data_IF_634868979081
#
_entry.id   IF_634868979081
#
_cell.length_a   1.000
_cell.length_b   1.000
_cell.length_c   1.000
_cell.angle_alpha   90.00
_cell.angle_beta   90.00
_cell.angle_gamma   90.00
#
_symmetry.space_group_name_H-M   'P 1'
#
loop_
_entity.id
_entity.type
_entity.pdbx_description
1 polymer ?
#
# COMPACT_ATOMS: atom_id res chain seq x y z
N UNK A 1 -19.47 26.69 -41.73
CA UNK A 1 -18.16 26.23 -42.07
C UNK A 1 -17.82 27.93 -42.36
N UNK A 2 -17.49 28.65 -42.06
CA UNK A 2 -16.62 30.31 -41.79
C UNK A 2 -15.60 30.66 -41.44
N UNK A 3 -14.78 30.86 -42.16
CA UNK A 3 -12.94 31.31 -41.65
C UNK A 3 -12.70 32.29 -41.08
N UNK A 4 -11.83 32.53 -40.16
CA UNK A 4 -11.49 33.36 -39.48
C UNK A 4 -9.74 33.39 -39.69
N UNK A 5 -9.34 33.82 -40.81
CA UNK A 5 -8.08 34.64 -40.65
C UNK A 5 -7.41 36.01 -41.48
N UNK A 6 -8.45 36.32 -41.41
CA UNK A 6 -7.76 37.80 -42.17
C UNK A 6 -8.32 39.38 -41.37
N UNK A 7 -8.07 38.71 -40.19
CA UNK A 7 -7.48 39.93 -38.98
C UNK A 7 -6.43 39.87 -38.63
N UNK A 8 -5.03 39.12 -38.85
CA UNK A 8 -3.89 39.62 -38.21
C UNK A 8 -2.36 40.07 -38.86
N UNK A 9 -3.10 40.84 -40.18
CA UNK A 9 -1.96 41.30 -41.12
C UNK A 9 -1.54 42.23 -40.65
N UNK A 10 -2.77 43.65 -40.31
CA UNK A 10 -2.53 44.67 -40.04
C UNK A 10 -1.85 45.26 -38.87
N UNK A 11 -1.26 44.52 -37.85
CA UNK A 11 -0.61 45.25 -36.49
C UNK A 11 0.44 45.05 -36.87
N UNK A 12 1.41 44.27 -37.61
CA UNK A 12 2.39 44.50 -37.66
C UNK A 12 3.11 45.63 -38.65
N UNK A 13 2.33 46.18 -39.94
CA UNK A 13 3.01 47.21 -41.04
C UNK A 13 2.97 48.63 -40.26
N UNK A 14 1.74 49.16 -39.30
CA UNK A 14 2.10 50.12 -38.68
C UNK A 14 3.04 50.61 -37.62
N UNK A 15 4.20 50.03 -37.45
CA UNK A 15 5.45 50.12 -36.43
C UNK A 15 6.90 50.39 -37.21
N UNK A 16 6.47 51.10 -38.49
CA UNK A 16 7.61 51.44 -38.92
C UNK A 16 7.62 52.56 -39.03
N UNK A 17 7.37 53.88 -38.40
CA UNK A 17 7.47 55.07 -38.18
C UNK A 17 8.11 55.66 -37.17
N UNK A 18 9.46 56.53 -38.01
CA UNK A 18 10.49 57.30 -37.18
C UNK A 18 11.73 56.37 -36.47
N UNK A 19 13.16 56.65 -37.06
CA UNK A 19 14.47 55.93 -36.22
C UNK A 19 14.38 56.89 -35.41
N UNK A 20 13.96 57.08 -33.93
CA UNK A 20 13.90 57.62 -33.10
C UNK A 20 15.33 56.71 -31.91
N UNK A 21 16.19 56.95 -31.45
CA UNK A 21 17.03 56.74 -31.00
C UNK A 21 16.44 56.02 -29.81
N UNK A 22 16.09 54.85 -28.90
CA UNK A 22 15.61 53.99 -27.71
C UNK A 22 16.05 55.01 -26.62
N UNK A 23 15.30 55.77 -26.08
CA UNK A 23 15.96 56.30 -24.86
C UNK A 23 16.17 54.90 -23.81
N UNK A 24 17.30 55.26 -22.72
CA UNK A 24 17.76 54.53 -21.79
C UNK A 24 16.49 54.63 -21.09
N UNK A 25 15.56 55.43 -20.64
CA UNK A 25 14.50 55.32 -19.74
C UNK A 25 13.36 53.94 -20.50
N UNK A 26 13.32 54.29 -21.77
CA UNK A 26 12.04 53.45 -22.38
C UNK A 26 12.54 51.74 -21.86
N UNK A 27 14.74 51.17 -22.07
CA UNK A 27 14.79 50.31 -21.94
C UNK A 27 14.76 49.99 -20.77
N UNK A 28 15.15 50.45 -20.06
CA UNK A 28 14.59 50.33 -17.86
C UNK A 28 13.36 49.81 -18.08
N UNK A 29 12.51 50.73 -18.33
CA UNK A 29 10.93 49.91 -18.59
C UNK A 29 10.40 49.08 -18.93
N UNK A 30 10.86 48.62 -20.72
CA UNK A 30 10.96 47.05 -20.59
C UNK A 30 11.02 46.44 -20.33
N UNK A 31 12.45 46.56 -19.51
CA UNK A 31 13.38 45.39 -18.87
C UNK A 31 12.65 45.00 -17.48
N UNK A 32 11.98 45.82 -16.50
CA UNK A 32 11.60 46.03 -15.64
C UNK A 32 9.91 45.13 -15.71
N UNK A 33 8.91 45.59 -16.99
CA UNK A 33 7.89 45.23 -17.43
C UNK A 33 8.56 43.38 -17.45
N UNK A 34 8.89 43.33 -18.29
CA UNK A 34 9.54 41.75 -18.79
C UNK A 34 10.03 40.82 -17.43
N UNK A 35 10.51 41.49 -17.10
CA UNK A 35 10.96 40.82 -15.60
C UNK A 35 10.11 40.72 -14.51
N UNK A 36 8.85 41.36 -14.41
CA UNK A 36 8.21 41.01 -13.40
C UNK A 36 6.94 39.78 -14.23
N UNK A 37 6.55 40.17 -15.76
CA UNK A 37 5.77 39.06 -16.37
C UNK A 37 6.75 37.58 -16.08
N UNK A 38 8.35 37.44 -16.40
CA UNK A 38 9.03 36.39 -15.92
C UNK A 38 9.04 35.67 -14.72
N UNK A 39 9.19 36.51 -13.62
CA UNK A 39 8.56 35.98 -12.40
C UNK A 39 7.49 34.94 -12.10
N UNK A 40 6.36 36.07 -12.64
CA UNK A 40 4.94 35.82 -12.59
C UNK A 40 4.59 34.00 -13.61
N UNK A 41 5.66 33.83 -14.58
CA UNK A 41 5.49 32.98 -15.63
C UNK A 41 5.70 31.55 -14.82
N UNK A 42 7.04 31.75 -14.17
CA UNK A 42 8.41 31.00 -13.64
C UNK A 42 7.08 30.59 -12.26
N UNK A 43 6.61 31.11 -11.54
CA UNK A 43 5.79 30.53 -10.08
C UNK A 43 4.54 29.56 -10.71
N UNK A 44 3.94 30.61 -11.56
CA UNK A 44 2.92 29.41 -12.04
C UNK A 44 2.68 28.15 -12.95
N UNK A 45 3.94 28.36 -13.56
CA UNK A 45 5.08 26.62 -14.17
C UNK A 45 4.34 26.06 -13.10
N UNK A 46 5.52 26.33 -11.97
CA UNK A 46 6.10 25.35 -10.43
C UNK A 46 4.94 24.87 -10.40
N UNK A 47 3.42 25.94 -10.10
CA UNK A 47 2.38 25.37 -9.14
C UNK A 47 1.98 24.01 -10.36
N UNK A 48 2.13 24.21 -11.97
CA UNK A 48 1.49 23.44 -12.30
C UNK A 48 2.45 21.87 -12.14
N UNK A 49 3.53 21.84 -12.90
CA UNK A 49 4.46 20.70 -12.22
C UNK A 49 4.27 20.37 -11.32
N UNK A 50 4.15 20.69 -9.80
CA UNK A 50 3.89 19.68 -8.88
C UNK A 50 2.35 19.58 -8.94
N UNK A 51 1.32 20.48 -9.42
CA UNK A 51 0.08 19.04 -9.41
C UNK A 51 0.27 17.98 -10.40
N UNK A 52 0.88 17.79 -11.24
CA UNK A 52 0.79 17.09 -12.45
C UNK A 52 1.63 15.63 -11.99
N UNK A 53 2.72 16.00 -11.22
CA UNK A 53 3.71 14.90 -10.31
C UNK A 53 2.71 14.74 -8.95
N UNK A 54 2.38 15.42 -8.17
CA UNK A 54 1.11 14.51 -7.00
C UNK A 54 0.28 13.85 -8.31
N UNK A 55 -0.56 14.01 -8.64
CA UNK A 55 -1.30 13.52 -9.43
C UNK A 55 -0.96 11.70 -10.59
N UNK A 56 0.11 12.13 -11.08
CA UNK A 56 1.08 10.79 -11.32
C UNK A 56 1.46 10.20 -10.06
N UNK A 57 2.21 10.27 -9.19
CA UNK A 57 2.24 9.92 -7.58
C UNK A 57 1.00 9.15 -7.23
N UNK A 58 -0.19 9.88 -7.12
CA UNK A 58 -1.36 9.08 -6.70
C UNK A 58 -1.62 7.95 -7.77
N UNK A 59 -1.62 8.25 -8.90
CA UNK A 59 -2.03 6.95 -9.88
C UNK A 59 -1.21 5.78 -10.10
N UNK A 60 0.35 5.78 -9.88
CA UNK A 60 0.88 5.24 -10.01
C UNK A 60 1.16 3.92 -7.94
N UNK A 61 0.40 4.93 -7.23
CA UNK A 61 0.28 4.21 -5.72
C UNK A 61 -1.06 3.27 -5.99
N UNK A 62 -1.82 3.81 -6.71
CA UNK A 62 -3.26 3.26 -7.17
C UNK A 62 -2.88 1.94 -8.05
N UNK A 63 -2.20 2.32 -8.80
CA UNK A 63 -1.69 0.92 -9.71
C UNK A 63 -1.17 -0.10 -8.91
N UNK A 64 -0.05 0.05 -8.09
CA UNK A 64 0.55 -0.84 -7.33
C UNK A 64 -0.11 -1.65 -6.01
N UNK A 65 -1.26 -0.55 -5.41
CA UNK A 65 -2.49 -1.51 -4.49
C UNK A 65 -3.16 -2.49 -5.28
N UNK A 66 -3.35 -1.76 -6.70
CA UNK A 66 -4.66 -2.87 -7.21
C UNK A 66 -3.44 -4.21 -8.11
N UNK A 67 -2.59 -3.70 -7.96
CA UNK A 67 -1.47 -5.29 -8.72
C UNK A 67 -1.30 -5.90 -7.23
N UNK A 68 -1.11 -5.38 -6.05
CA UNK A 68 -0.68 -6.18 -4.82
C UNK A 68 -1.97 -7.08 -4.86
N UNK A 69 -3.48 -6.69 -4.71
CA UNK A 69 -4.52 -6.85 -4.82
C UNK A 69 -4.55 -8.43 -6.07
N UNK A 70 -4.36 -7.77 -6.88
CA UNK A 70 -4.12 -8.83 -8.32
C UNK A 70 -3.60 -10.20 -7.95
N UNK A 71 -1.96 -10.03 -6.92
CA UNK A 71 -0.79 -10.67 -6.95
C UNK A 71 -1.74 -11.58 -6.07
N UNK A 72 -2.48 -11.19 -4.83
CA UNK A 72 -3.20 -11.98 -3.54
C UNK A 72 -4.44 -12.76 -4.21
N UNK A 73 -5.19 -12.53 -5.13
CA UNK A 73 -6.10 -13.23 -5.87
C UNK A 73 -5.67 -14.38 -6.75
N UNK A 74 -4.36 -13.77 -6.94
CA UNK A 74 -3.84 -15.11 -7.97
C UNK A 74 -3.30 -16.11 -6.99
N UNK A 75 -3.05 -15.86 -5.83
CA UNK A 75 -2.61 -16.89 -5.56
C UNK A 75 -0.80 -16.74 -5.64
N UNK A 76 -0.51 -15.49 -6.20
CA UNK A 76 0.96 -16.00 -6.33
C UNK A 76 1.89 -15.59 -5.40
N UNK A 77 2.83 -16.18 -4.53
CA UNK A 77 4.00 -16.60 -4.01
C UNK A 77 5.19 -16.06 -4.64
N UNK A 78 5.89 -15.33 -4.98
CA UNK A 78 6.57 -14.50 -4.86
C UNK A 78 7.93 -15.04 -4.89
N UNK A 79 8.67 -15.58 -6.08
CA UNK A 79 10.39 -15.62 -6.04
C UNK A 79 9.94 -17.58 -4.75
N UNK A 80 8.63 -18.30 -5.31
CA UNK A 80 9.18 -19.61 -4.74
C UNK A 80 9.79 -20.53 -4.56
N UNK A 81 11.28 -21.01 -6.17
CA UNK A 81 11.77 -21.11 -6.59
C UNK A 81 13.05 -21.17 -5.62
N UNK A 82 13.30 -20.30 -5.13
CA UNK A 82 14.54 -20.06 -4.05
C UNK A 82 14.10 -20.44 -2.44
N UNK A 83 12.88 -20.53 -2.08
CA UNK A 83 13.14 -21.14 -0.53
C UNK A 83 11.87 -21.94 -0.72
N UNK A 84 11.95 -22.77 0.50
CA UNK A 84 11.89 -24.35 0.66
C UNK A 84 11.28 -23.66 2.66
N UNK A 85 9.36 -23.88 2.37
CA UNK A 85 8.75 -23.52 3.56
C UNK A 85 8.91 -24.59 4.23
N UNK A 86 9.10 -24.79 5.77
CA UNK A 86 8.62 -25.86 6.28
C UNK A 86 8.01 -24.99 7.92
N UNK A 87 7.08 -26.31 8.43
CA UNK A 87 6.21 -25.61 9.87
C UNK A 87 7.61 -25.76 11.07
N UNK A 88 7.78 -24.75 11.20
CA UNK A 88 8.93 -24.59 12.87
C UNK A 88 7.64 -24.27 14.44
N UNK A 89 8.24 -24.38 15.04
CA UNK A 89 7.05 -24.37 16.40
C UNK A 89 8.03 -23.47 17.19
N UNK A 90 7.09 -22.48 17.60
CA UNK A 90 7.50 -21.19 17.83
C UNK A 90 7.41 -21.19 19.87
N UNK A 91 7.49 -20.05 19.94
CA UNK A 91 8.40 -19.89 22.22
C UNK A 91 6.91 -20.32 22.59
N UNK A 92 5.55 -20.59 21.82
CA UNK A 92 4.34 -20.97 22.60
C UNK A 92 3.97 -22.62 21.90
N UNK A 93 4.83 -23.35 21.62
CA UNK A 93 4.66 -24.36 20.47
C UNK A 93 3.66 -24.87 19.48
N UNK A 94 3.44 -23.57 19.02
CA UNK A 94 2.39 -23.35 18.13
C UNK A 94 3.25 -23.52 16.70
N UNK A 95 2.86 -24.40 15.73
CA UNK A 95 3.53 -24.59 14.36
C UNK A 95 3.07 -23.20 13.78
N UNK A 96 3.94 -22.53 13.31
CA UNK A 96 4.17 -21.40 12.37
C UNK A 96 5.08 -21.67 10.58
N UNK A 97 4.90 -21.26 9.71
CA UNK A 97 5.64 -21.58 8.60
C UNK A 97 6.72 -20.63 8.56
N UNK A 98 7.97 -21.24 8.25
CA UNK A 98 9.71 -20.35 8.28
C UNK A 98 9.68 -20.90 6.79
N UNK A 99 10.21 -20.02 5.67
CA UNK A 99 10.81 -19.69 4.91
C UNK A 99 12.97 -19.92 5.37
N UNK A 100 13.25 -20.84 4.79
CA UNK A 100 14.39 -21.36 4.51
C UNK A 100 14.86 -21.40 3.16
N UNK A 101 16.09 -20.21 2.97
CA UNK A 101 17.00 -19.81 1.64
C UNK A 101 17.33 -21.37 1.25
N UNK A 102 17.23 -22.51 0.52
CA UNK A 102 17.61 -22.98 -0.47
C UNK A 102 18.95 -22.84 -0.56
N UNK A 103 20.19 -23.34 -0.41
CA UNK A 103 21.40 -23.54 -0.59
C UNK A 103 21.56 -23.82 -2.11
N UNK A 104 22.01 -23.05 -2.80
CA UNK A 104 21.94 -23.39 -4.51
C UNK A 104 22.25 -25.20 -4.86
N UNK A 105 20.55 -25.39 -4.72
CA UNK A 105 20.65 -27.05 -5.24
C UNK A 105 19.28 -27.03 -5.60
N UNK A 106 18.73 -28.13 -6.04
CA UNK A 106 17.47 -28.33 -6.83
C UNK A 106 16.60 -27.93 -6.20
N UNK A 107 15.67 -27.51 -6.38
CA UNK A 107 14.31 -27.58 -5.71
C UNK A 107 13.53 -28.55 -6.03
N UNK A 108 13.04 -29.42 -5.07
CA UNK A 108 11.92 -30.77 -5.39
C UNK A 108 10.82 -29.85 -5.65
N UNK A 109 10.54 -29.92 -6.68
CA UNK A 109 8.53 -29.31 -6.35
C UNK A 109 7.63 -30.37 -5.58
N UNK A 110 7.02 -29.37 -5.14
CA UNK A 110 6.65 -29.78 -3.92
C UNK A 110 7.29 -30.01 -2.46
N UNK A 111 8.18 -29.60 -2.29
CA UNK A 111 8.72 -28.85 -0.89
C UNK A 111 8.32 -28.27 -0.28
N UNK A 112 6.64 -27.12 -0.70
CA UNK A 112 6.37 -26.05 0.16
C UNK A 112 5.05 -26.87 0.58
N UNK A 113 4.57 -28.15 1.14
CA UNK A 113 3.30 -28.49 1.18
C UNK A 113 2.73 -27.99 2.33
N UNK A 114 3.66 -28.27 3.25
CA UNK A 114 3.11 -27.78 4.61
C UNK A 114 2.72 -25.83 4.85
N UNK A 115 2.71 -25.17 3.78
CA UNK A 115 2.45 -23.89 3.94
C UNK A 115 1.69 -23.25 2.85
N UNK A 116 0.78 -22.37 3.13
CA UNK A 116 0.19 -21.44 1.78
C UNK A 116 0.27 -20.01 2.09
N UNK A 117 0.28 -19.43 0.86
CA UNK A 117 0.26 -18.17 0.69
C UNK A 117 -1.07 -17.60 1.48
N UNK A 118 -1.18 -16.85 1.99
CA UNK A 118 -2.48 -16.27 2.62
C UNK A 118 -2.43 -14.93 1.86
N UNK A 119 -1.59 -13.91 1.76
CA UNK A 119 -1.92 -12.80 1.01
C UNK A 119 -0.65 -12.06 1.37
N UNK A 120 -0.99 -10.64 1.37
CA UNK A 120 -0.32 -9.02 1.77
C UNK A 120 -0.58 -8.14 2.65
N UNK A 121 0.30 -7.97 3.60
CA UNK A 121 0.02 -6.97 4.68
C UNK A 121 0.67 -5.66 4.08
N UNK A 122 -0.01 -4.73 4.44
CA UNK A 122 0.60 -3.14 3.68
C UNK A 122 0.78 -2.44 5.01
N UNK A 123 2.03 -2.15 5.63
CA UNK A 123 2.73 -0.90 6.54
C UNK A 123 2.52 0.14 5.41
N UNK A 124 2.60 1.27 6.40
CA UNK A 124 2.50 3.01 6.17
C UNK A 124 3.29 3.28 7.09
N UNK A 125 4.67 3.95 6.72
CA UNK A 125 5.19 4.69 7.74
C UNK A 125 4.62 5.82 7.47
N UNK A 126 3.83 6.59 8.91
CA UNK A 126 3.59 7.64 8.32
C UNK A 126 4.69 9.18 8.84
N UNK A 127 4.60 10.51 8.57
CA UNK A 127 5.59 11.20 9.05
C UNK A 127 6.13 10.80 10.67
N UNK A 128 7.60 10.77 10.78
CA UNK A 128 7.73 11.04 12.28
C UNK A 128 8.39 12.48 12.07
N UNK A 129 7.78 13.43 13.74
CA UNK A 129 7.81 14.56 14.17
C UNK A 129 9.81 15.00 13.91
N UNK A 130 10.18 14.12 13.46
CA UNK A 130 12.12 14.47 13.28
C UNK A 130 12.38 14.83 12.23
N UNK A 131 11.20 14.75 10.81
CA UNK A 131 11.49 15.22 9.91
C UNK A 131 12.35 14.22 8.73
N UNK A 132 13.00 13.17 9.49
CA UNK A 132 13.01 12.00 8.32
C UNK A 132 12.11 11.10 8.36
N UNK A 133 11.15 11.51 7.07
CA UNK A 133 10.12 10.64 6.37
C UNK A 133 10.61 9.74 6.04
N UNK A 134 10.24 8.21 6.13
CA UNK A 134 10.61 7.21 5.14
C UNK A 134 9.20 7.03 4.39
N UNK A 135 9.02 7.54 3.29
CA UNK A 135 8.16 7.83 2.20
C UNK A 135 7.79 6.46 1.97
N UNK A 136 7.59 5.73 2.81
CA UNK A 136 7.27 3.94 2.32
C UNK A 136 6.40 3.14 2.71
N UNK A 137 6.18 2.59 1.93
CA UNK A 137 4.90 1.41 1.61
C UNK A 137 6.12 0.29 1.66
N UNK A 138 6.08 -0.50 2.83
CA UNK A 138 6.51 -1.82 3.48
C UNK A 138 5.33 -3.33 3.23
N UNK A 139 5.65 -3.81 2.18
CA UNK A 139 4.31 -4.71 1.86
C UNK A 139 5.16 -6.02 2.22
N UNK A 140 4.49 -6.97 3.19
CA UNK A 140 5.06 -8.20 3.87
C UNK A 140 3.96 -9.45 3.24
N UNK A 141 4.82 -10.32 2.75
CA UNK A 141 3.74 -11.37 2.01
C UNK A 141 3.50 -12.28 3.19
N UNK A 142 2.51 -12.97 3.40
CA UNK A 142 2.14 -13.66 4.68
C UNK A 142 1.84 -15.09 3.99
N UNK A 143 2.24 -15.83 5.56
CA UNK A 143 2.11 -17.45 4.96
C UNK A 143 1.22 -17.84 5.95
N UNK A 144 0.69 -19.08 5.70
CA UNK A 144 -0.32 -19.57 6.68
C UNK A 144 0.19 -21.26 6.48
N UNK A 145 0.33 -21.63 7.55
CA UNK A 145 0.26 -23.23 7.79
C UNK A 145 -0.66 -23.94 7.13
N UNK A 146 -1.01 -25.29 6.18
CA UNK A 146 -1.79 -25.69 4.76
C UNK A 146 -2.23 -26.79 5.92
N UNK A 147 -1.80 -26.92 6.81
CA UNK A 147 -2.57 -28.40 7.54
C UNK A 147 -2.65 -28.31 9.03
N UNK A 148 -3.86 -29.08 9.73
CA UNK A 148 -3.79 -29.10 11.06
C UNK A 148 -3.18 -30.18 11.79
N UNK A 149 -2.80 -30.64 12.55
CA UNK A 149 -2.54 -31.70 13.51
C UNK A 149 -4.21 -32.27 14.31
N UNK A 150 -4.93 -32.72 13.63
CA UNK A 150 -6.30 -33.36 14.03
C UNK A 150 -6.39 -33.99 14.96
N UNK A 151 -5.32 -35.27 15.40
CA UNK A 151 -5.11 -35.93 16.03
C UNK A 151 -3.86 -37.08 15.83
N UNK A 152 -4.06 -38.31 16.54
CA UNK A 152 -2.95 -39.16 16.54
C UNK A 152 -3.88 -40.54 16.13
N UNK A 153 -3.63 -41.52 15.37
CA UNK A 153 -4.28 -42.57 15.21
C UNK A 153 -3.54 -43.82 16.48
N UNK A 154 -4.16 -44.54 17.03
CA UNK A 154 -3.83 -45.59 17.82
C UNK A 154 -2.46 -46.02 17.41
N UNK A 155 -1.92 -46.33 16.05
CA UNK A 155 -0.88 -45.91 15.46
C UNK A 155 0.32 -45.40 15.85
N UNK A 156 -0.57 -44.08 16.06
CA UNK A 156 0.96 -43.15 16.00
C UNK A 156 0.87 -42.41 15.19
N UNK A 157 0.52 -42.96 14.03
CA UNK A 157 0.14 -41.83 12.83
C UNK A 157 -0.67 -40.52 13.11
N UNK A 158 0.25 -39.30 12.68
CA UNK A 158 -0.38 -37.98 12.87
C UNK A 158 -1.47 -37.29 11.68
N UNK A 159 -2.37 -37.55 12.06
CA UNK A 159 -3.77 -36.84 11.02
C UNK A 159 -3.76 -35.68 10.82
N UNK A 160 -3.51 -35.64 9.28
CA UNK A 160 -3.57 -33.93 9.75
C UNK A 160 -4.72 -33.52 8.85
N UNK A 161 -5.61 -32.28 9.14
CA UNK A 161 -6.66 -31.74 8.58
C UNK A 161 -6.41 -30.41 8.11
N UNK A 162 -7.23 -30.22 7.09
CA UNK A 162 -7.33 -28.82 6.27
C UNK A 162 -7.36 -27.73 7.38
N UNK A 163 -6.81 -26.34 6.85
CA UNK A 163 -7.03 -25.36 7.42
C UNK A 163 -8.38 -24.59 7.02
N UNK A 164 -9.39 -23.81 7.88
CA UNK A 164 -10.59 -23.68 6.93
C UNK A 164 -10.79 -22.19 7.56
N UNK A 165 -9.88 -21.53 8.45
CA UNK A 165 -9.65 -20.11 8.59
C UNK A 165 -8.71 -19.37 9.18
N UNK A 166 -8.39 -17.81 9.29
CA UNK A 166 -7.19 -17.36 9.06
C UNK A 166 -6.53 -17.87 10.49
N UNK A 167 -7.15 -17.39 11.42
CA UNK A 167 -6.53 -17.93 12.68
C UNK A 167 -6.17 -19.29 12.91
N UNK A 168 -6.43 -20.36 12.24
CA UNK A 168 -6.43 -22.13 12.20
C UNK A 168 -4.92 -21.98 10.94
N UNK A 169 -4.55 -20.97 10.48
CA UNK A 169 -3.69 -20.44 9.62
C UNK A 169 -2.05 -20.45 9.98
N UNK A 170 -2.31 -19.58 11.21
CA UNK A 170 -0.74 -19.16 12.26
C UNK A 170 -0.74 -18.45 11.14
N UNK A 171 -1.22 -17.24 10.52
CA UNK A 171 -0.46 -16.56 9.84
C UNK A 171 1.55 -15.62 10.07
N UNK A 172 1.81 -15.97 9.00
CA UNK A 172 3.64 -15.57 9.64
C UNK A 172 4.09 -14.68 8.31
N UNK A 173 4.74 -13.79 8.83
CA UNK A 173 5.15 -12.53 7.90
C UNK A 173 6.28 -13.46 7.22
N UNK A 174 6.80 -13.77 6.27
CA UNK A 174 7.57 -14.07 5.24
C UNK A 174 8.81 -12.58 4.81
N UNK A 175 9.79 -12.10 6.06
CA UNK A 175 10.31 -11.54 5.88
C UNK A 175 11.54 -11.19 5.12
N UNK A 176 11.79 -12.12 4.34
CA UNK A 176 12.68 -12.70 3.16
C UNK A 176 11.82 -11.90 1.59
N UNK A 177 10.57 -12.12 2.00
CA UNK A 177 9.67 -11.69 0.77
C UNK A 177 9.09 -10.60 1.18
N UNK A 178 9.53 -9.07 1.96
CA UNK A 178 9.40 -8.59 1.88
C UNK A 178 9.60 -6.94 1.23
N UNK A 179 8.32 -6.31 0.24
CA UNK A 179 8.65 -5.71 -0.48
C UNK A 179 8.35 -4.10 0.11
N UNK A 180 9.26 -2.90 -0.91
CA UNK A 180 9.40 -2.11 -0.19
C UNK A 180 9.12 -0.82 -1.66
N UNK A 181 8.05 0.19 -1.04
CA UNK A 181 7.90 0.54 -2.34
C UNK A 181 7.77 2.27 -1.96
N UNK A 182 9.28 3.32 -2.12
CA UNK A 182 9.25 4.24 -2.19
C UNK A 182 8.06 5.36 -3.09
N UNK A 183 7.24 6.33 -2.60
CA UNK A 183 6.64 6.98 -3.06
C UNK A 183 7.37 8.26 -3.59
N UNK A 184 6.82 8.60 -4.69
CA UNK A 184 7.77 9.59 -5.99
C UNK A 184 7.29 10.79 -5.31
N UNK A 185 8.04 11.52 -5.89
CA UNK A 185 7.88 13.20 -6.36
C UNK A 185 7.01 13.78 -4.44
N UNK A 186 7.81 13.12 -3.21
CA UNK A 186 7.90 14.06 -2.10
C UNK A 186 6.42 14.00 -1.68
N UNK A 187 5.94 12.41 -2.41
CA UNK A 187 4.43 12.00 -1.83
C UNK A 187 4.39 11.77 -0.68
N UNK A 188 3.55 12.57 0.56
CA UNK A 188 3.51 11.99 1.66
C UNK A 188 2.19 11.32 2.10
N UNK A 189 2.25 10.07 3.34
CA UNK A 189 0.68 9.74 3.69
C UNK A 189 0.66 10.34 5.13
N UNK A 190 -0.37 10.95 5.18
CA UNK A 190 -0.70 11.74 6.32
C UNK A 190 -1.51 10.81 7.38
N UNK A 191 -2.61 9.72 6.79
CA UNK A 191 -3.17 9.39 7.69
C UNK A 191 -3.60 8.04 6.71
N UNK A 192 -3.74 6.67 7.71
CA UNK A 192 -4.81 5.68 7.28
C UNK A 192 -6.18 5.23 8.40
N UNK A 193 -7.31 4.81 8.01
CA UNK A 193 -7.78 4.48 8.95
C UNK A 193 -9.01 3.65 8.21
N UNK A 194 -9.90 3.15 8.74
CA UNK A 194 -10.97 2.39 8.43
C UNK A 194 -11.90 2.93 8.64
N UNK A 195 -13.09 3.11 7.36
CA UNK A 195 -14.07 4.37 7.46
C UNK A 195 -15.33 3.17 7.86
N UNK A 196 -15.74 2.80 9.08
CA UNK A 196 -17.14 2.50 9.41
C UNK A 196 -17.52 3.13 10.02
N UNK A 197 -17.35 4.43 10.19
CA UNK A 197 -17.38 6.21 10.73
C UNK A 197 -16.60 6.94 9.84
N UNK A 198 -17.14 8.11 9.44
CA UNK A 198 -16.81 9.35 8.33
C UNK A 198 -17.11 10.27 9.97
N UNK A 199 -16.07 11.17 9.81
CA UNK A 199 -14.56 11.56 9.26
C UNK A 199 -13.57 10.45 9.74
N UNK A 200 -12.16 10.26 9.18
CA UNK A 200 -11.19 10.14 9.51
C UNK A 200 -10.39 10.72 10.44
N UNK A 201 -10.80 10.32 12.03
CA UNK A 201 -9.83 11.26 12.81
C UNK A 201 -8.99 10.73 13.38
N UNK A 202 -7.88 11.86 13.48
CA UNK A 202 -6.14 11.18 13.48
C UNK A 202 -6.49 10.44 14.61
N UNK A 203 -7.67 10.45 15.88
CA UNK A 203 -7.50 10.51 17.00
C UNK A 203 -8.02 8.65 16.90
N UNK A 204 -8.93 8.19 16.95
CA UNK A 204 -10.18 6.96 16.58
C UNK A 204 -10.04 6.43 15.35
N UNK A 205 -9.68 5.40 14.91
CA UNK A 205 -9.76 4.66 14.30
C UNK A 205 -8.15 4.69 13.41
N UNK A 206 -7.24 5.09 13.84
CA UNK A 206 -5.66 5.20 12.92
C UNK A 206 -5.40 3.60 13.17
N UNK A 207 -4.67 3.38 11.61
CA UNK A 207 -4.27 2.12 11.08
C UNK A 207 -3.41 2.39 10.28
N UNK A 208 -2.19 2.24 10.49
CA UNK A 208 -0.85 2.56 9.26
C UNK A 208 -0.91 0.85 8.83
N UNK A 209 -1.86 0.24 9.32
CA UNK A 209 -1.61 -1.19 8.69
C UNK A 209 -3.14 -2.17 7.89
N UNK A 210 -3.39 -2.51 7.21
CA UNK A 210 -3.94 -2.97 6.30
C UNK A 210 -3.67 -4.27 5.63
N UNK A 211 -4.53 -5.06 5.46
CA UNK A 211 -4.00 -6.78 4.84
C UNK A 211 -5.13 -7.28 4.02
N UNK A 212 -5.15 -8.20 2.84
CA UNK A 212 -5.71 -8.90 2.24
C UNK A 212 -5.12 -10.19 1.94
N UNK A 213 -6.24 -10.78 2.38
CA UNK A 213 -6.31 -12.56 2.35
C UNK A 213 -6.75 -13.27 1.43
N UNK A 214 -6.14 -14.61 1.07
CA UNK A 214 -7.52 -15.55 0.48
C UNK A 214 -8.74 -15.76 1.83
N UNK A 215 -9.81 -16.07 1.64
CA UNK A 215 -10.92 -16.15 2.18
C UNK A 215 -10.83 -17.97 2.60
N UNK A 216 -10.57 -18.28 3.44
CA UNK A 216 -10.33 -19.87 3.80
C UNK A 216 -11.37 -20.58 4.12
N UNK A 217 -12.90 -19.54 4.36
CA UNK A 217 -13.99 -19.91 5.08
C UNK A 217 -14.48 -21.04 4.06
N UNK A 218 -14.46 -20.77 2.43
CA UNK A 218 -15.18 -21.39 1.65
C UNK A 218 -14.50 -22.17 0.56
N UNK A 219 -14.92 -23.33 1.72
CA UNK A 219 -14.40 -24.85 1.29
C UNK A 219 -15.83 -25.19 0.71
N UNK A 220 -15.96 -24.50 -0.79
CA UNK A 220 -17.15 -24.54 -1.68
C UNK A 220 -16.52 -26.37 -2.52
N UNK A 221 -17.09 -27.57 -2.40
CA UNK A 221 -16.56 -28.48 -3.12
C UNK A 221 -15.82 -28.91 -4.55
N UNK A 222 -16.00 -27.89 -5.05
CA UNK A 222 -15.74 -27.63 -6.47
C UNK A 222 -14.63 -27.45 -7.66
N UNK A 223 -13.11 -28.04 -6.87
CA UNK A 223 -11.93 -27.62 -7.51
C UNK A 223 -12.02 -27.17 -9.23
N UNK A 224 -13.14 -27.23 -9.80
CA UNK A 224 -13.40 -27.06 -11.08
C UNK A 224 -13.80 -25.19 -11.66
N UNK A 225 -14.18 -25.40 -10.42
CA UNK A 225 -14.44 -23.41 -10.10
C UNK A 225 -13.37 -22.86 -10.40
N UNK A 226 -13.14 -21.87 -11.65
CA UNK A 226 -12.32 -20.69 -11.67
C UNK A 226 -12.78 -19.48 -10.74
N UNK A 227 -13.05 -19.53 -10.13
CA UNK A 227 -13.94 -18.42 -9.29
C UNK A 227 -12.73 -17.61 -8.70
N UNK A 228 -12.48 -16.64 -8.97
CA UNK A 228 -12.07 -15.84 -8.04
C UNK A 228 -11.56 -15.57 -6.80
N UNK A 229 -10.81 -15.89 -6.20
CA UNK A 229 -10.84 -16.17 -4.87
C UNK A 229 -11.49 -15.04 -3.84
N UNK A 230 -12.18 -15.42 -3.09
CA UNK A 230 -12.92 -14.79 -1.82
C UNK A 230 -11.87 -13.84 -1.20
N UNK A 231 -12.06 -12.54 -0.92
CA UNK A 231 -10.50 -12.19 -0.52
C UNK A 231 -11.29 -11.60 0.99
N UNK A 232 -9.91 -11.19 1.92
CA UNK A 232 -10.63 -10.67 3.23
C UNK A 232 -9.96 -9.73 3.51
N UNK A 233 -9.78 -8.71 3.91
CA UNK A 233 -9.64 -7.21 4.30
C UNK A 233 -9.69 -6.92 5.52
N UNK A 234 -8.22 -7.31 6.43
CA UNK A 234 -8.40 -7.06 7.96
C UNK A 234 -7.65 -5.57 7.88
N UNK A 235 -7.77 -4.94 9.15
CA UNK A 235 -7.11 -3.61 9.62
C UNK A 235 -6.54 -4.22 11.03
N UNK A 236 -5.23 -4.30 10.88
CA UNK A 236 -4.20 -4.00 12.23
C UNK A 236 -4.58 -2.55 12.81
N UNK A 237 -4.85 -2.56 14.32
CA UNK A 237 -4.60 -1.77 15.05
C UNK A 237 -3.49 -1.22 15.56
N UNK A 238 -2.19 -0.67 14.76
CA UNK A 238 -1.27 -0.51 14.57
C UNK A 238 -1.03 0.93 14.45
N UNK A 239 -0.86 1.43 16.00
CA UNK A 239 -0.81 2.75 16.07
C UNK A 239 0.76 3.01 17.16
N UNK A 240 1.62 2.83 15.92
CA UNK A 240 2.77 3.01 16.83
C UNK A 240 2.87 4.79 16.54
N UNK A 241 3.69 4.48 17.85
CA UNK A 241 3.94 6.54 18.35
C UNK A 241 4.94 6.88 17.18
N UNK A 242 4.86 7.59 16.06
CA UNK A 242 5.98 7.92 15.11
C UNK A 242 6.80 8.66 15.14
N UNK A 243 6.79 9.23 16.51
CA UNK A 243 7.46 10.02 17.58
C UNK A 243 9.04 9.44 17.66
N UNK A 244 9.17 7.79 17.50
CA UNK A 244 9.96 7.30 18.08
C UNK A 244 10.67 6.59 16.56
N UNK A 245 12.47 7.16 16.75
CA UNK A 245 13.11 6.85 15.38
C UNK A 245 12.82 5.30 15.58
N UNK A 246 13.14 5.19 13.91
CA UNK A 246 13.24 3.78 13.37
C UNK A 246 14.62 2.86 14.12
N UNK A 247 14.35 1.79 15.16
CA UNK A 247 14.82 0.85 15.58
C UNK A 247 14.50 -0.56 14.40
N UNK A 248 15.74 -0.68 14.07
CA UNK A 248 15.01 -1.95 13.44
C UNK A 248 14.54 -2.75 13.92
N UNK A 249 14.34 -2.92 15.25
CA UNK A 249 13.75 -3.82 16.58
C UNK A 249 11.99 -3.59 16.33
N UNK A 250 11.36 -2.56 15.60
CA UNK A 250 9.86 -2.40 15.25
C UNK A 250 9.42 -3.88 14.24
N UNK A 251 10.69 -4.10 13.42
CA UNK A 251 9.94 -5.25 13.08
C UNK A 251 9.26 -6.53 14.07
N UNK A 252 9.55 -6.74 15.64
CA UNK A 252 8.94 -7.18 16.80
C UNK A 252 7.52 -6.96 16.68
N UNK A 253 7.36 -6.06 16.64
CA UNK A 253 6.10 -5.45 16.89
C UNK A 253 4.98 -5.65 15.76
N UNK A 254 5.09 -5.17 14.24
CA UNK A 254 4.87 -5.76 13.01
C UNK A 254 4.38 -7.21 12.78
N UNK A 255 5.75 -8.01 13.14
CA UNK A 255 5.91 -9.44 13.23
C UNK A 255 5.11 -10.21 14.37
N UNK A 256 4.88 -9.54 15.28
CA UNK A 256 4.02 -9.97 16.88
C UNK A 256 2.72 -9.64 16.05
N UNK A 257 2.10 -8.64 15.67
CA UNK A 257 0.50 -8.30 15.02
C UNK A 257 0.04 -8.98 13.99
N UNK A 258 0.98 -9.57 13.19
CA UNK A 258 1.50 -10.37 11.91
C UNK A 258 0.85 -11.93 12.64
N UNK A 259 1.57 -12.26 13.06
CA UNK A 259 1.66 -13.60 13.82
C UNK A 259 0.25 -13.44 14.94
N UNK A 260 -0.27 -12.57 14.94
CA UNK A 260 -1.90 -12.37 15.83
C UNK A 260 -1.06 -13.14 17.68
N UNK A 261 0.05 -12.49 17.38
CA UNK A 261 0.54 -12.40 19.02
C UNK A 261 0.25 -11.20 19.49
N UNK A 262 -0.64 -10.76 20.87
CA UNK A 262 -1.51 -10.30 21.52
C UNK A 262 -0.24 -9.30 22.46
N UNK A 263 0.76 -9.05 22.40
CA UNK A 263 1.29 -7.91 22.80
C UNK A 263 1.76 -7.09 22.10
N UNK A 264 1.57 -6.85 20.51
CA UNK A 264 1.58 -5.62 20.33
C UNK A 264 0.60 -4.62 19.15
N UNK A 265 -0.13 -5.61 19.24
CA UNK A 265 -1.96 -5.41 18.12
C UNK A 265 -3.01 -5.53 19.03
N UNK A 266 -3.48 -3.98 19.78
CA UNK A 266 -4.50 -3.55 20.71
C UNK A 266 -5.77 -3.85 19.68
N UNK A 267 -6.78 -4.58 19.71
CA UNK A 267 -8.00 -5.04 19.26
C UNK A 267 -8.14 -6.09 18.30
N UNK A 268 -7.43 -6.82 18.68
CA UNK A 268 -7.47 -8.63 17.88
C UNK A 268 -9.06 -9.04 18.73
N UNK A 269 -9.73 -9.07 17.76
CA UNK A 269 -11.33 -9.68 18.27
C UNK A 269 -11.20 -11.67 18.63
N UNK A 270 -12.01 -11.73 18.66
CA UNK A 270 -11.88 -13.38 19.72
C UNK A 270 -12.65 -13.86 18.07
N UNK A 271 -12.38 -14.97 17.62
CA UNK A 271 -13.15 -15.72 17.01
C UNK A 271 -12.98 -16.75 17.54
N UNK A 272 -14.13 -18.09 16.77
CA UNK A 272 -14.17 -19.38 16.84
C UNK A 272 -12.67 -20.08 17.18
N UNK A 273 -11.35 -19.78 16.14
CA UNK A 273 -10.16 -20.55 16.25
C UNK A 273 -9.21 -19.66 17.13
N UNK A 274 -9.60 -18.71 17.38
CA UNK A 274 -8.91 -17.75 18.31
C UNK A 274 -8.70 -16.33 17.87
N UNK A 275 -7.98 -15.29 18.63
CA UNK A 275 -7.73 -14.34 17.67
C UNK A 275 -7.17 -13.61 16.30
N UNK A 276 -8.17 -12.87 16.16
CA UNK A 276 -8.10 -12.42 14.42
C UNK A 276 -8.32 -11.17 14.59
N UNK A 277 -7.91 -10.28 13.53
CA UNK A 277 -8.18 -9.10 13.31
C UNK A 277 -9.54 -8.30 13.35
N UNK A 278 -9.35 -7.34 12.69
CA UNK A 278 -11.19 -6.71 12.41
C UNK A 278 -11.31 -7.06 10.98
N UNK A 279 -12.33 -7.13 10.60
CA UNK A 279 -12.49 -7.07 9.35
C UNK A 279 -12.68 -5.47 9.04
N UNK A 280 -12.50 -5.33 7.63
CA UNK A 280 -12.62 -3.61 7.24
C UNK A 280 -13.45 -4.02 6.03
N UNK A 281 -14.29 -3.44 5.42
CA UNK A 281 -15.30 -2.83 4.59
C UNK A 281 -14.74 -2.14 3.31
N UNK A 282 -14.12 -1.05 4.40
CA UNK A 282 -13.77 1.04 3.57
C UNK A 282 -11.94 1.02 4.14
N UNK A 283 -11.00 1.25 3.96
CA UNK A 283 -9.72 1.94 4.02
C UNK A 283 -9.94 3.10 3.45
N UNK A 284 -9.34 4.08 4.15
CA UNK A 284 -9.18 5.10 3.86
C UNK A 284 -8.10 5.75 3.99
N UNK A 285 -6.86 6.21 2.71
CA UNK A 285 -5.52 6.21 2.37
C UNK A 285 -5.89 7.88 2.56
N UNK A 286 -4.95 8.93 3.23
CA UNK A 286 -4.87 10.30 2.70
C UNK A 286 -3.52 10.72 2.47
N UNK A 287 -3.26 11.26 1.27
CA UNK A 287 -1.98 11.83 0.98
C UNK A 287 -1.47 13.23 0.83
N UNK A 288 -0.49 13.89 1.09
CA UNK A 288 -0.17 15.23 1.05
C UNK A 288 1.09 15.11 -0.02
N UNK A 289 0.97 15.96 -0.39
CA UNK A 289 2.13 17.10 -1.46
C UNK A 289 3.14 18.01 -0.97
N UNK A 290 4.54 17.40 -0.68
CA UNK A 290 5.32 18.26 0.02
C UNK A 290 5.39 19.50 -0.61
N UNK A 291 5.44 19.48 -1.88
CA UNK A 291 5.82 20.89 -2.68
C UNK A 291 4.11 21.23 -2.91
N UNK A 292 3.61 21.40 -3.39
CA UNK A 292 2.71 21.76 -3.61
C UNK A 292 0.98 21.66 -2.83
N UNK A 293 1.03 21.38 -2.06
CA UNK A 293 0.56 21.52 -0.76
C UNK A 293 -1.43 20.77 -1.08
N UNK A 294 -1.17 20.24 -2.50
CA UNK A 294 -2.25 19.14 -3.05
C UNK A 294 -2.57 17.73 -1.84
N UNK A 295 -3.71 17.53 -2.08
CA UNK A 295 -4.18 16.36 -0.84
C UNK A 295 -4.89 15.29 -1.73
N UNK A 296 -5.11 14.28 -1.53
CA UNK A 296 -5.87 12.88 -2.59
C UNK A 296 -6.04 12.25 -1.29
N UNK A 297 -7.31 11.30 -1.32
CA UNK A 297 -7.94 10.12 -0.51
C UNK A 297 -8.04 9.14 -1.55
N UNK A 298 -7.11 8.04 -1.49
CA UNK A 298 -7.88 6.47 -2.17
C UNK A 298 -8.16 6.05 -1.15
N UNK A 299 -9.63 5.35 -1.38
CA UNK A 299 -10.65 4.72 -0.53
C UNK A 299 -10.22 3.37 -1.10
N UNK A 300 -10.04 2.31 -0.29
CA UNK A 300 -9.74 0.63 -0.51
C UNK A 300 -11.20 0.19 -0.20
N UNK A 301 -11.97 -0.20 -1.13
CA UNK A 301 -12.89 -0.99 -0.65
C UNK A 301 -13.25 -2.89 -0.65
N UNK A 302 -13.56 -3.35 0.15
CA UNK A 302 -13.34 -4.72 -0.08
C UNK A 302 -14.86 -4.77 -0.77
N UNK A 303 -15.42 -5.95 -1.38
CA UNK A 303 -16.55 -6.12 -2.01
C UNK A 303 -16.60 -7.74 -2.77
N UNK A 304 -17.65 -8.10 -2.77
CA UNK A 304 -17.93 -9.58 -3.13
C UNK A 304 -17.35 -9.69 -4.50
N UNK A 305 -17.26 -8.31 -5.09
CA UNK A 305 -16.41 -8.70 -6.68
C UNK A 305 -14.70 -8.24 -6.58
N UNK A 306 -14.50 -8.27 -5.41
CA UNK A 306 -13.10 -7.86 -5.14
C UNK A 306 -12.57 -6.71 -4.25
N UNK A 307 -11.40 -6.16 -4.39
CA UNK A 307 -11.45 -4.92 -3.75
C UNK A 307 -11.00 -4.05 -5.03
N UNK A 308 -11.57 -3.18 -4.37
CA UNK A 308 -12.08 -2.03 -5.54
C UNK A 308 -11.22 -0.98 -5.02
N UNK A 309 -10.62 -0.17 -5.66
CA UNK A 309 -10.05 1.20 -5.17
C UNK A 309 -10.45 2.85 -6.08
N UNK A 310 -10.83 3.50 -5.38
CA UNK A 310 -11.27 5.42 -5.64
C UNK A 310 -10.55 5.93 -5.16
N UNK A 311 -9.70 6.81 -5.92
CA UNK A 311 -9.10 8.07 -5.79
C UNK A 311 -9.65 9.37 -6.21
N UNK A 312 -9.78 9.89 -5.29
CA UNK A 312 -10.42 11.78 -5.35
C UNK A 312 -9.67 12.71 -4.34
N UNK A 313 -9.15 14.09 -5.14
CA UNK A 313 -8.69 14.99 -5.23
C UNK A 313 -9.73 16.07 -3.77
N UNK A 314 -9.57 15.41 -2.85
CA UNK A 314 -10.11 16.26 -1.49
C UNK A 314 -9.16 16.38 -0.55
N UNK A 315 -9.55 17.89 0.28
CA UNK A 315 -8.85 17.92 1.70
C UNK A 315 -9.20 16.84 2.31
N UNK A 316 -7.82 16.13 2.65
CA UNK A 316 -7.61 15.12 3.75
C UNK A 316 -8.03 15.65 5.14
#
# INVERSE_FOLDING_TARGET
>A
MKEPYKLRLWYIIMLMGRVGGYTLIEVMIFLAISGVLFVSAVVLIQGQQGRTQFSQSIRDIDSKLAQYVNEVSASFFPSSDKYSCSLVKDSNNVDRPELTLLATGTKNVGSNEDCIFLGKALQFHQDSPSGNVDDTLVVYSVLGRRTLTVGVTARGTIQKGLVSSFAQANPTPALALTDTYTLPFGTKITSACKIDVSPCSPTTNKSAMASFYVDLSQTGTDPAANKSASLVSYQYPYNVDLTTPRNTNNLGTVYSCLTLNNTACSGLISGPDGPQPSPFDKWVLCFVSAASRQTAKITVSSGTTGIQTKTDYVSC
#
